data_IF_914094153382
#
_entry.id   IF_914094153382
#
_cell.length_a   1.000
_cell.length_b   1.000
_cell.length_c   1.000
_cell.angle_alpha   90.00
_cell.angle_beta   90.00
_cell.angle_gamma   90.00
#
_symmetry.space_group_name_H-M   'P 1'
#
loop_
_entity.id
_entity.type
_entity.pdbx_description
1 polymer ?
#
# COMPACT_ATOMS: atom_id res chain seq x y z
N UNK A 1 -9.27 4.34 13.35
CA UNK A 1 -8.15 4.61 13.92
C UNK A 1 -6.67 4.29 13.40
N UNK A 2 -6.50 2.81 13.16
CA UNK A 2 -5.28 2.07 12.62
C UNK A 2 -5.22 2.52 11.27
N UNK A 3 -6.13 2.68 10.67
CA UNK A 3 -6.52 3.28 8.88
C UNK A 3 -5.63 4.86 9.08
N UNK A 4 -5.96 5.56 9.76
CA UNK A 4 -5.32 6.97 9.88
C UNK A 4 -4.12 7.06 10.35
N UNK A 5 -3.41 6.05 11.66
CA UNK A 5 -2.22 5.59 11.43
C UNK A 5 -1.53 4.98 10.52
N UNK A 6 -1.71 4.05 9.67
CA UNK A 6 -1.25 3.73 8.26
C UNK A 6 -1.33 4.73 7.43
N UNK A 7 -2.15 5.39 7.07
CA UNK A 7 -2.22 6.71 6.42
C UNK A 7 -1.27 7.56 6.40
N UNK A 8 -0.91 7.82 7.51
CA UNK A 8 0.19 8.96 8.18
C UNK A 8 1.74 8.16 7.88
N UNK A 9 1.52 6.60 8.52
CA UNK A 9 3.15 5.68 8.07
C UNK A 9 3.37 6.24 6.60
N UNK A 10 2.43 5.57 5.76
CA UNK A 10 2.42 5.66 4.62
C UNK A 10 2.73 7.05 3.76
N UNK A 11 2.66 7.83 4.13
CA UNK A 11 2.85 9.31 3.72
C UNK A 11 4.34 9.60 3.74
N UNK A 12 4.73 9.33 5.24
CA UNK A 12 6.29 9.15 6.05
C UNK A 12 7.02 8.37 4.63
N UNK A 13 6.51 7.17 4.52
CA UNK A 13 7.02 6.45 4.03
C UNK A 13 7.41 6.49 2.43
N UNK A 14 7.02 7.74 2.05
CA UNK A 14 6.78 8.59 0.56
C UNK A 14 5.79 7.35 -0.58
N UNK A 15 4.43 7.31 -0.31
CA UNK A 15 3.99 6.42 -0.61
C UNK A 15 2.45 7.68 -1.17
N UNK A 16 2.00 7.68 -1.96
CA UNK A 16 1.13 8.65 -2.57
C UNK A 16 -0.21 8.10 -1.68
N UNK A 17 -0.93 8.79 -1.19
CA UNK A 17 -1.95 9.04 -0.32
C UNK A 17 -2.63 9.70 -0.87
N UNK A 18 -4.14 9.50 -1.14
CA UNK A 18 -5.18 11.08 -0.87
C UNK A 18 -5.19 11.61 0.58
N UNK A 19 -5.90 12.90 0.57
CA UNK A 19 -6.12 13.92 1.59
C UNK A 19 -6.88 12.83 2.89
N UNK A 20 -6.43 13.02 3.36
CA UNK A 20 -7.39 12.15 4.82
C UNK A 20 -7.41 12.92 5.87
N UNK A 21 -8.61 12.99 6.73
CA UNK A 21 -8.88 13.81 8.10
C UNK A 21 -9.22 12.37 9.05
N UNK A 22 -9.24 12.67 10.60
CA UNK A 22 -9.46 12.18 11.37
C UNK A 22 -10.47 13.13 12.21
N UNK A 23 -12.18 12.66 11.69
CA UNK A 23 -13.06 13.82 12.16
C UNK A 23 -14.27 13.01 12.96
N UNK A 24 -14.38 14.10 13.79
CA UNK A 24 -15.39 13.46 15.20
C UNK A 24 -16.87 14.14 14.95
N UNK A 25 -17.72 13.36 14.50
CA UNK A 25 -19.29 13.70 14.16
C UNK A 25 -19.96 13.82 15.71
N UNK A 26 -19.63 12.84 16.48
CA UNK A 26 -20.49 12.49 17.46
C UNK A 26 -19.16 11.83 18.34
N UNK A 27 -20.10 12.14 20.24
CA UNK A 27 -19.33 11.70 21.04
C UNK A 27 -18.94 9.89 21.10
N UNK A 28 -19.25 9.20 20.04
CA UNK A 28 -19.00 7.70 19.95
C UNK A 28 -17.85 7.49 19.39
N UNK A 29 -16.91 8.72 19.02
CA UNK A 29 -15.42 8.60 18.26
C UNK A 29 -15.56 9.19 17.11
N UNK A 30 -14.06 8.65 16.83
CA UNK A 30 -13.67 9.47 15.13
C UNK A 30 -13.96 8.50 13.85
N UNK A 31 -14.39 9.32 12.79
CA UNK A 31 -14.80 8.69 11.37
C UNK A 31 -13.15 9.17 10.97
N UNK A 32 -12.81 7.99 9.80
CA UNK A 32 -11.41 8.40 9.32
C UNK A 32 -12.39 8.75 7.71
N UNK A 33 -11.96 10.03 7.45
CA UNK A 33 -12.49 10.36 6.09
C UNK A 33 -11.42 10.58 5.11
N UNK A 34 -11.84 10.59 3.92
CA UNK A 34 -10.53 9.89 2.67
C UNK A 34 -10.79 10.93 1.54
N UNK A 35 -10.52 11.87 1.61
CA UNK A 35 -10.85 13.18 -0.27
C UNK A 35 -10.42 11.37 -1.05
N UNK A 36 -11.68 11.63 -2.20
CA UNK A 36 -12.11 10.91 -3.16
C UNK A 36 -10.85 11.11 -4.48
N UNK A 37 -9.67 10.21 -4.98
CA UNK A 37 -8.86 10.90 -5.76
C UNK A 37 -9.40 10.74 -7.20
N UNK A 38 -10.35 9.74 -7.77
CA UNK A 38 -11.26 9.95 -8.92
C UNK A 38 -12.48 10.74 -9.31
N UNK A 39 -12.22 12.16 -8.18
CA UNK A 39 -12.84 13.09 -8.35
C UNK A 39 -12.21 14.93 -8.20
N UNK A 40 -13.03 15.43 -8.97
CA UNK A 40 -12.54 17.13 -9.21
C UNK A 40 -14.27 17.34 -8.75
N UNK A 41 -13.86 18.79 -8.56
CA UNK A 41 -15.12 19.79 -8.32
C UNK A 41 -15.90 19.77 -9.63
N UNK A 42 -15.74 19.39 -10.51
CA UNK A 42 -16.37 19.47 -11.84
C UNK A 42 -16.73 18.40 -12.84
N UNK A 43 -15.60 17.18 -12.22
CA UNK A 43 -15.34 15.80 -13.21
C UNK A 43 -15.24 14.51 -12.34
N UNK A 44 -15.74 13.14 -12.91
CA UNK A 44 -14.84 11.93 -12.69
C UNK A 44 -13.35 11.71 -13.54
N UNK A 45 -12.85 11.30 -12.76
CA UNK A 45 -11.65 10.84 -13.72
C UNK A 45 -11.59 9.03 -13.54
N UNK A 46 -11.51 8.66 -14.73
CA UNK A 46 -11.83 7.12 -15.30
C UNK A 46 -10.81 6.02 -14.44
N UNK A 47 -10.88 5.15 -13.37
CA UNK A 47 -10.70 4.60 -12.74
C UNK A 47 -10.67 2.89 -13.01
N UNK A 48 -10.24 2.20 -12.90
CA UNK A 48 -10.14 0.70 -12.70
C UNK A 48 -8.94 -0.42 -11.62
N UNK A 49 -9.76 -1.16 -11.28
CA UNK A 49 -9.13 -2.07 -10.18
C UNK A 49 -8.03 -2.14 -11.31
N UNK A 50 -6.93 -2.87 -10.00
CA UNK A 50 -5.87 -4.55 -10.62
C UNK A 50 -6.68 -5.36 -11.14
N UNK A 51 -7.79 -5.69 -10.63
CA UNK A 51 -8.55 -7.27 -10.92
C UNK A 51 -9.40 -6.97 -12.40
N UNK A 52 -10.05 -5.91 -12.59
CA UNK A 52 -10.48 -5.20 -13.83
C UNK A 52 -9.61 -5.32 -15.18
N UNK A 53 -8.02 -4.49 -14.46
CA UNK A 53 -6.81 -4.84 -15.71
C UNK A 53 -6.53 -6.51 -16.07
N UNK A 54 -6.23 -7.00 -14.57
CA UNK A 54 -5.71 -8.24 -15.35
C UNK A 54 -6.90 -8.94 -15.46
N UNK A 55 -8.31 -8.92 -15.92
CA UNK A 55 -9.26 -9.94 -16.18
C UNK A 55 -9.65 -10.73 -15.42
N UNK A 56 -9.35 -10.59 -13.95
CA UNK A 56 -9.36 -11.45 -13.03
C UNK A 56 -10.55 -11.73 -12.15
N UNK A 57 -11.16 -12.46 -11.57
CA UNK A 57 -12.47 -13.10 -10.78
C UNK A 57 -12.18 -12.78 -9.64
N UNK A 58 -11.13 -13.08 -9.31
CA UNK A 58 -10.30 -13.44 -7.54
C UNK A 58 -8.87 -12.62 -7.75
N UNK A 59 -8.48 -12.75 -6.25
CA UNK A 59 -6.90 -11.98 -6.08
C UNK A 59 -6.43 -13.50 -5.80
N UNK A 60 -6.76 -14.70 -5.53
CA UNK A 60 -5.95 -15.60 -5.00
C UNK A 60 -4.75 -16.02 -6.47
N UNK A 61 -3.83 -16.62 -6.56
CA UNK A 61 -2.96 -16.98 -7.70
C UNK A 61 -2.27 -16.00 -8.15
N UNK A 62 -2.42 -14.61 -7.68
CA UNK A 62 -2.10 -13.30 -8.54
C UNK A 62 -0.99 -12.84 -7.67
N UNK A 63 0.18 -12.31 -7.87
CA UNK A 63 0.87 -11.12 -7.30
C UNK A 63 1.19 -9.96 -8.07
N UNK A 64 1.84 -9.77 -6.49
CA UNK A 64 2.99 -7.85 -7.03
C UNK A 64 3.63 -8.19 -8.41
N UNK A 65 4.32 -8.86 -8.79
CA UNK A 65 4.65 -9.01 -10.38
C UNK A 65 3.61 -8.84 -11.41
N UNK A 66 2.25 -9.40 -11.07
CA UNK A 66 1.00 -9.32 -11.99
C UNK A 66 0.68 -7.58 -12.09
N UNK A 67 1.22 -6.74 -11.33
CA UNK A 67 0.79 -5.50 -11.11
C UNK A 67 1.71 -5.02 -11.63
N UNK A 68 2.96 -5.16 -11.78
CA UNK A 68 4.36 -5.02 -12.52
C UNK A 68 3.70 -4.58 -13.98
N UNK A 69 3.41 -5.88 -14.58
CA UNK A 69 2.95 -6.65 -15.61
C UNK A 69 1.94 -5.41 -16.10
N UNK A 70 0.98 -5.02 -15.45
CA UNK A 70 0.09 -4.11 -15.58
C UNK A 70 0.34 -2.48 -16.32
N UNK A 71 1.55 -2.12 -14.95
CA UNK A 71 2.38 -0.65 -15.35
C UNK A 71 3.04 -0.81 -16.08
N UNK A 72 3.95 -1.57 -16.66
CA UNK A 72 4.65 -2.07 -17.83
C UNK A 72 3.87 -1.86 -19.28
N UNK A 73 2.49 -2.56 -19.16
CA UNK A 73 2.50 -3.08 -20.64
C UNK A 73 1.09 -2.01 -20.53
N UNK A 74 0.40 -1.41 -19.75
CA UNK A 74 -0.60 -0.64 -20.00
C UNK A 74 -0.45 1.12 -19.35
N UNK A 75 0.95 0.98 -18.82
CA UNK A 75 1.44 2.58 -18.03
C UNK A 75 1.17 3.85 -18.95
N UNK A 76 1.26 4.90 -18.25
CA UNK A 76 1.44 6.42 -18.80
C UNK A 76 3.02 6.10 -19.29
N UNK A 77 3.47 5.86 -20.62
CA UNK A 77 5.06 6.03 -20.67
C UNK A 77 5.96 7.29 -19.86
N UNK A 78 5.39 7.97 -19.68
CA UNK A 78 6.30 8.77 -18.76
C UNK A 78 6.26 8.50 -17.15
N UNK A 79 5.45 7.72 -16.63
CA UNK A 79 5.19 7.37 -15.15
C UNK A 79 5.76 6.17 -14.69
N UNK A 80 5.62 5.18 -15.98
CA UNK A 80 5.95 3.59 -15.57
C UNK A 80 7.38 3.83 -14.55
N UNK A 81 8.13 4.12 -14.57
CA UNK A 81 9.33 4.24 -13.63
C UNK A 81 9.10 4.55 -11.91
N UNK A 82 8.14 5.50 -11.77
CA UNK A 82 7.55 6.19 -10.84
C UNK A 82 6.52 5.35 -9.97
N UNK A 83 5.84 4.67 -11.19
CA UNK A 83 5.01 3.82 -10.94
C UNK A 83 5.20 2.41 -9.98
N UNK A 84 6.15 1.78 -10.78
CA UNK A 84 7.10 0.57 -10.28
C UNK A 84 7.38 1.13 -8.88
N UNK A 85 8.32 2.25 -9.12
CA UNK A 85 8.85 2.71 -7.69
C UNK A 85 7.79 2.43 -6.48
N UNK A 86 6.63 3.72 -6.43
CA UNK A 86 5.40 4.03 -5.90
C UNK A 86 4.71 1.91 -5.20
N UNK A 87 4.40 1.38 -6.46
CA UNK A 87 4.36 -0.52 -6.26
C UNK A 87 5.56 -0.63 -5.00
N UNK A 88 6.61 -0.86 -5.60
CA UNK A 88 7.30 -1.70 -4.80
C UNK A 88 7.54 -0.78 -3.29
N UNK A 89 7.33 0.61 -2.93
CA UNK A 89 6.92 1.04 -1.85
C UNK A 89 6.20 0.50 -1.07
N UNK A 90 4.26 0.48 -2.09
CA UNK A 90 3.37 0.01 -0.99
C UNK A 90 3.61 -1.45 -0.88
N UNK A 91 4.19 -2.22 -1.30
CA UNK A 91 4.41 -4.08 -1.22
C UNK A 91 5.32 -4.03 -0.01
N UNK A 92 6.59 -3.65 0.00
CA UNK A 92 7.19 -3.30 1.56
C UNK A 92 6.19 -2.82 2.56
N UNK A 93 5.66 -1.55 2.62
CA UNK A 93 5.26 -1.30 3.41
C UNK A 93 4.25 -2.21 4.18
N UNK A 94 3.23 -2.79 3.05
CA UNK A 94 2.40 -3.56 3.44
C UNK A 94 2.66 -4.74 4.19
N UNK A 95 4.08 -5.37 3.90
CA UNK A 95 4.51 -6.32 4.72
C UNK A 95 5.03 -5.79 6.15
N UNK A 96 5.65 -4.62 5.94
CA UNK A 96 5.97 -4.12 7.08
C UNK A 96 5.39 -3.78 8.63
N UNK A 97 3.98 -3.32 7.90
CA UNK A 97 2.62 -3.13 8.97
C UNK A 97 1.71 -4.19 8.93
N UNK A 98 2.09 -5.40 8.05
CA UNK A 98 0.88 -6.49 8.46
C UNK A 98 -0.52 -5.99 7.64
N UNK A 99 -0.28 -5.86 6.69
CA UNK A 99 -1.23 -5.40 5.54
C UNK A 99 -1.03 -6.34 4.39
N UNK A 100 -2.26 -7.63 5.06
CA UNK A 100 -1.95 -8.29 4.32
C UNK A 100 -3.79 -9.43 3.70
N UNK A 101 -4.66 -7.88 3.54
CA UNK A 101 -5.93 -7.83 3.01
C UNK A 101 -5.81 -6.99 1.72
N UNK A 102 -4.27 -6.85 0.87
CA UNK A 102 -4.09 -6.03 -0.02
C UNK A 102 -4.28 -6.84 -1.49
N UNK A 103 -5.91 -7.37 -1.60
CA UNK A 103 -6.40 -7.80 -2.74
C UNK A 103 -6.30 -6.96 -4.07
N UNK A 104 -6.73 -7.47 -5.35
CA UNK A 104 -6.35 -6.84 -6.30
C UNK A 104 -7.54 -5.47 -6.54
N UNK A 105 -8.45 -5.36 -5.68
CA UNK A 105 -9.48 -4.09 -5.12
C UNK A 105 -9.13 -3.15 -4.50
N UNK A 106 -7.55 -3.19 -4.03
CA UNK A 106 -7.24 -2.29 -3.22
C UNK A 106 -6.26 -1.40 -3.90
N UNK A 107 -5.80 -2.19 -5.22
CA UNK A 107 -4.80 -1.91 -6.14
C UNK A 107 -5.45 -0.72 -7.51
N UNK A 108 -5.36 0.12 -7.28
CA UNK A 108 -6.10 0.73 -8.65
C UNK A 108 -5.34 1.80 -9.55
N UNK A 109 -6.11 2.02 -10.74
CA UNK A 109 -5.81 2.40 -11.70
C UNK A 109 -6.23 4.05 -12.63
N UNK A 110 -5.99 4.81 -12.73
CA UNK A 110 -6.35 5.94 -13.26
C UNK A 110 -5.88 6.09 -14.54
N UNK A 111 -7.16 6.66 -15.56
CA UNK A 111 -6.42 7.02 -16.94
C UNK A 111 -5.98 8.54 -16.83
N UNK A 112 -5.08 8.54 -17.77
CA UNK A 112 -3.97 9.65 -17.90
C UNK A 112 -3.05 9.38 -19.11
N UNK A 113 -3.53 10.73 -20.20
CA UNK A 113 -2.30 10.73 -21.17
C UNK A 113 -2.65 9.70 -21.78
N UNK A 114 -1.45 8.60 -22.82
CA UNK A 114 -1.34 7.82 -23.58
C UNK A 114 -1.71 6.42 -22.47
N UNK A 115 -2.35 6.48 -21.51
CA UNK A 115 -2.22 4.98 -20.74
C UNK A 115 -2.81 5.03 -18.92
N UNK A 116 -2.65 4.33 -18.39
CA UNK A 116 -3.32 4.03 -16.84
C UNK A 116 -1.80 4.60 -16.08
N UNK A 117 -1.80 4.90 -14.69
CA UNK A 117 -0.99 5.68 -13.88
C UNK A 117 -1.70 5.21 -12.58
N UNK A 118 -0.57 4.14 -11.69
CA UNK A 118 -1.13 3.68 -10.27
C UNK A 118 -1.50 4.95 -9.93
N UNK A 119 -3.06 4.40 -8.99
CA UNK A 119 -3.83 5.63 -8.20
C UNK A 119 -3.09 5.61 -6.99
N UNK A 120 -2.72 6.79 -6.24
CA UNK A 120 -3.05 6.53 -4.75
C UNK A 120 -3.37 5.22 -4.19
N UNK A 121 -2.81 5.05 -3.11
CA UNK A 121 -2.64 3.61 -2.07
C UNK A 121 -4.13 4.38 -0.88
N UNK A 122 -4.87 3.42 -0.89
CA UNK A 122 -6.13 3.35 -0.25
C UNK A 122 -6.47 1.83 0.54
N UNK A 123 -7.18 2.17 1.30
CA UNK A 123 -7.95 0.74 2.09
C UNK A 123 -6.11 -0.46 2.77
N UNK A 124 -5.61 0.80 3.41
CA UNK A 124 -4.18 0.28 4.05
C UNK A 124 -4.57 0.01 5.56
N UNK A 125 -4.77 -1.37 6.10
CA UNK A 125 -4.78 -1.12 7.30
C UNK A 125 -3.97 -3.02 8.07
N UNK A 126 -3.48 -2.64 8.82
CA UNK A 126 -2.76 -3.72 9.66
C UNK A 126 -3.62 -4.45 9.93
N UNK A 127 -3.07 -6.37 9.32
CA UNK A 127 -4.68 -7.31 10.11
C UNK A 127 -3.78 -8.73 10.65
N UNK A 128 -4.21 -8.63 11.44
CA UNK A 128 -4.04 -9.46 12.69
C UNK A 128 -4.02 -10.58 12.87
N UNK A 129 -5.01 -10.99 11.52
CA UNK A 129 -6.06 -12.23 11.65
C UNK A 129 -5.94 -13.46 10.76
N UNK A 130 -4.84 -13.00 9.37
CA UNK A 130 -4.17 -13.32 8.20
C UNK A 130 -2.48 -13.79 8.81
N UNK A 131 -2.08 -14.84 8.42
CA UNK A 131 -1.03 -15.23 8.60
C UNK A 131 0.27 -14.80 7.12
N UNK A 132 -0.91 -14.73 6.26
CA UNK A 132 0.24 -14.37 4.58
C UNK A 132 -0.67 -13.36 3.95
N UNK A 133 -0.19 -12.77 2.82
CA UNK A 133 -0.51 -11.75 2.15
C UNK A 133 -1.88 -12.62 0.99
N UNK A 134 -2.96 -11.92 0.66
CA UNK A 134 -3.34 -12.16 -0.65
C UNK A 134 -2.90 -12.33 -1.80
N UNK A 135 -1.58 -11.38 -2.12
CA UNK A 135 -0.74 -11.52 -2.86
C UNK A 135 0.39 -11.56 -2.93
N UNK A 136 1.32 -12.74 -3.90
CA UNK A 136 2.06 -13.04 -3.68
C UNK A 136 3.24 -12.16 -3.79
N UNK A 137 4.16 -11.96 -2.68
CA UNK A 137 5.46 -11.27 -2.81
C UNK A 137 6.12 -10.85 -4.08
N UNK A 138 6.74 -12.14 -4.43
CA UNK A 138 7.09 -13.00 -5.64
C UNK A 138 6.21 -13.26 -6.61
N UNK A 139 6.83 -14.74 -7.35
CA UNK A 139 5.87 -14.89 -8.63
C UNK A 139 4.54 -15.56 -7.44
N UNK A 140 4.92 -16.13 -6.54
CA UNK A 140 4.02 -17.48 -5.83
C UNK A 140 3.82 -16.99 -4.31
N UNK A 141 4.83 -16.77 -3.73
CA UNK A 141 5.09 -16.67 -2.16
C UNK A 141 4.69 -15.39 -1.59
N UNK A 142 3.60 -15.52 -0.51
CA UNK A 142 2.46 -14.51 0.30
C UNK A 142 3.49 -14.30 1.88
N UNK A 143 4.36 -14.88 1.51
CA UNK A 143 4.71 -14.76 3.11
C UNK A 143 5.57 -13.47 3.20
N UNK A 144 4.99 -13.06 4.59
CA UNK A 144 5.59 -11.27 5.02
C UNK A 144 6.78 -11.40 4.99
N UNK A 145 7.72 -11.53 4.46
CA UNK A 145 9.17 -11.38 3.99
C UNK A 145 9.72 -10.27 3.62
N UNK A 146 10.34 -9.51 3.70
CA UNK A 146 11.03 -8.14 2.95
C UNK A 146 12.66 -8.88 1.98
N UNK A 147 12.73 -9.75 2.15
CA UNK A 147 13.59 -10.57 1.81
C UNK A 147 13.20 -10.73 0.50
N UNK A 148 11.81 -11.64 0.33
CA UNK A 148 11.35 -11.95 -1.24
C UNK A 148 11.15 -10.84 -2.20
N UNK A 149 10.24 -9.63 -1.56
CA UNK A 149 10.12 -8.29 -2.48
C UNK A 149 11.56 -7.65 -2.70
N UNK A 150 12.71 -7.58 -2.16
CA UNK A 150 14.03 -6.77 -2.06
C UNK A 150 14.61 -8.16 -3.65
N UNK A 151 14.12 -9.07 -3.53
CA UNK A 151 14.89 -10.13 -4.88
C UNK A 151 14.43 -10.09 -5.56
N UNK A 152 13.18 -9.16 -5.43
CA UNK A 152 12.72 -9.21 -6.88
C UNK A 152 12.77 -7.35 -7.48
N UNK A 153 13.36 -6.63 -6.68
CA UNK A 153 13.51 -5.24 -7.05
C UNK A 153 13.55 -5.07 -8.26
N UNK A 154 14.24 -5.97 -9.61
CA UNK A 154 14.86 -5.59 -11.02
C UNK A 154 13.34 -5.33 -11.57
N UNK A 155 12.55 -6.12 -11.12
CA UNK A 155 10.91 -5.84 -11.95
C UNK A 155 10.66 -4.99 -11.67
N UNK A 156 11.18 -4.45 -10.66
CA UNK A 156 10.26 -2.74 -10.33
C UNK A 156 11.16 -1.78 -11.32
N UNK A 157 12.24 -2.32 -11.75
CA UNK A 157 13.76 -1.29 -12.68
C UNK A 157 14.18 -0.93 -11.71
N UNK A 158 14.13 -1.12 -10.55
CA UNK A 158 15.04 -0.81 -9.16
C UNK A 158 16.53 -1.26 -9.08
N UNK A 159 17.49 -0.76 -9.02
CA UNK A 159 18.94 -1.35 -8.93
C UNK A 159 18.92 -1.69 -7.22
N UNK A 160 19.35 -2.26 -6.71
CA UNK A 160 19.44 -3.15 -5.66
C UNK A 160 20.23 -1.90 -4.46
N UNK A 161 20.75 -0.89 -4.75
CA UNK A 161 21.13 0.63 -4.44
C UNK A 161 19.42 1.47 -4.05
N UNK A 162 19.06 1.16 -4.96
CA UNK A 162 17.78 1.78 -5.01
C UNK A 162 16.84 1.17 -4.21
N UNK A 163 16.44 0.21 -4.07
CA UNK A 163 15.89 -0.94 -3.59
C UNK A 163 15.92 -0.80 -1.97
N UNK A 164 17.04 -0.75 -1.86
CA UNK A 164 17.91 -0.83 -0.14
C UNK A 164 17.60 0.67 0.14
N UNK A 165 17.67 2.18 -0.65
CA UNK A 165 17.38 3.29 0.07
C UNK A 165 15.84 3.29 0.07
N UNK A 166 15.10 2.90 -0.45
CA UNK A 166 13.56 2.52 -0.31
C UNK A 166 13.12 2.26 0.62
N UNK A 167 13.81 0.91 1.01
CA UNK A 167 13.52 -0.10 2.31
C UNK A 167 13.96 0.77 3.87
N UNK A 168 15.33 1.51 3.74
CA UNK A 168 15.60 2.45 4.75
C UNK A 168 14.70 3.66 5.14
N UNK A 169 14.21 4.10 3.70
CA UNK A 169 13.08 5.14 4.19
C UNK A 169 11.60 4.64 4.59
N UNK A 170 11.23 3.80 4.37
CA UNK A 170 9.58 2.94 4.77
C UNK A 170 10.33 2.28 5.96
N UNK A 171 11.12 1.62 6.26
CA UNK A 171 11.66 1.12 7.62
C UNK A 171 11.50 2.21 8.80
N UNK A 172 12.70 3.24 8.54
CA UNK A 172 12.47 4.32 9.02
C UNK A 172 10.91 5.14 9.58
N UNK A 173 9.76 5.26 8.40
CA UNK A 173 8.73 5.78 8.51
C UNK A 173 7.73 4.72 9.79
N UNK A 174 8.50 3.49 9.37
CA UNK A 174 7.34 2.60 10.70
C UNK A 174 7.67 2.44 11.82
N UNK A 175 8.63 2.95 12.08
CA UNK A 175 9.69 2.80 13.32
C UNK A 175 9.01 3.09 14.84
N UNK A 176 8.43 4.07 14.74
CA UNK A 176 7.66 4.50 15.78
C UNK A 176 6.21 4.95 16.23
N UNK A 177 5.88 3.47 15.33
CA UNK A 177 4.58 3.27 14.68
C UNK A 177 3.56 3.16 16.10
N UNK A 178 4.38 2.47 16.99
CA UNK A 178 3.57 2.29 18.60
C UNK A 178 3.49 3.72 19.35
N UNK A 179 4.34 4.50 19.67
CA UNK A 179 4.42 6.28 19.69
C UNK A 179 3.18 6.93 19.35
N UNK A 180 2.70 6.72 17.95
CA UNK A 180 2.04 7.18 17.37
C UNK A 180 0.68 6.59 17.78
N UNK A 181 0.64 5.63 17.74
CA UNK A 181 -0.72 4.69 17.88
C UNK A 181 -1.11 5.41 19.27
N UNK A 182 0.00 5.56 20.12
CA UNK A 182 -0.18 6.00 21.60
C UNK A 182 -0.95 7.09 21.39
N UNK A 183 -0.62 8.18 20.92
CA UNK A 183 -0.58 9.50 20.96
C UNK A 183 -2.18 9.90 20.00
N UNK A 184 -2.39 8.76 19.51
CA UNK A 184 -3.55 8.73 18.93
C UNK A 184 -4.91 7.74 19.09
N UNK A 185 -4.55 7.43 20.60
CA UNK A 185 -4.73 6.80 22.08
C UNK A 185 -5.56 5.42 21.68
N UNK A 186 -4.59 5.11 21.59
CA UNK A 186 -4.06 3.47 21.12
C UNK A 186 -4.01 2.64 23.09
N UNK A 187 -4.81 1.98 23.21
CA UNK A 187 -4.80 1.43 24.60
C UNK A 187 -3.35 0.38 24.67
N UNK A 188 -2.70 -0.09 25.47
CA UNK A 188 -1.87 -1.10 25.56
C UNK A 188 -1.85 -2.40 24.69
N UNK A 189 -3.42 -2.62 25.21
CA UNK A 189 -3.80 -4.22 24.25
C UNK A 189 -3.58 -4.00 22.98
N UNK A 190 -4.36 -3.16 22.59
CA UNK A 190 -4.42 -2.79 21.02
C UNK A 190 -3.42 -2.82 20.33
N UNK A 191 -2.27 -2.16 21.21
CA UNK A 191 -0.60 -2.07 20.54
C UNK A 191 -0.11 -3.41 20.64
N UNK A 192 -0.75 -4.17 21.69
CA UNK A 192 0.06 -5.98 21.81
C UNK A 192 -0.30 -6.32 20.81
N UNK A 193 -1.14 -6.46 20.39
CA UNK A 193 -2.30 -7.20 19.30
C UNK A 193 -1.48 -6.55 17.89
N UNK A 194 -1.47 -5.71 17.48
CA UNK A 194 -1.08 -4.83 16.13
C UNK A 194 0.71 -5.30 16.95
N UNK A 195 1.51 -5.53 17.34
CA UNK A 195 2.65 -5.97 17.04
C UNK A 195 2.91 -7.19 16.99
N UNK A 196 2.11 -7.86 16.53
CA UNK A 196 2.06 -9.34 16.56
C UNK A 196 2.22 -8.90 15.17
N UNK A 197 1.89 -8.58 14.00
CA UNK A 197 1.96 -8.00 12.65
C UNK A 197 3.05 -6.73 12.38
N UNK A 198 3.05 -5.75 12.56
CA UNK A 198 3.63 -4.50 12.65
C UNK A 198 4.91 -5.04 13.08
N UNK A 199 5.79 -4.86 11.89
CA UNK A 199 7.39 -5.16 12.79
C UNK A 199 8.43 -4.59 11.45
N UNK A 200 8.74 -3.14 11.62
CA UNK A 200 10.08 -2.01 11.01
C UNK A 200 10.96 -3.57 10.59
N UNK A 201 11.51 -4.36 11.04
CA UNK A 201 12.54 -5.03 10.72
C UNK A 201 12.18 -6.69 10.09
N UNK A 202 10.87 -6.73 9.81
CA UNK A 202 10.30 -8.04 8.63
C UNK A 202 10.95 -7.79 7.59
#
# INVERSE_FOLDING_TARGET
MWEFLACQLSLDAGIAMPEARLMQFSDRGHTYTVQRFDRTPNSRRMFSSAMTQLDATGSEGHSYLDLVQVIETSGTSTQIARDLEQLFRRALFNILIGNRDDHLRNHGFMRAGDGWQLSPAFDVNPNPDKDHHVLAIDDRDPSPDSRLLLATADYYRLSAKAADAIAGQVRAAVRDWQQRARALGASLGEIALMQAVIDPDR
#
